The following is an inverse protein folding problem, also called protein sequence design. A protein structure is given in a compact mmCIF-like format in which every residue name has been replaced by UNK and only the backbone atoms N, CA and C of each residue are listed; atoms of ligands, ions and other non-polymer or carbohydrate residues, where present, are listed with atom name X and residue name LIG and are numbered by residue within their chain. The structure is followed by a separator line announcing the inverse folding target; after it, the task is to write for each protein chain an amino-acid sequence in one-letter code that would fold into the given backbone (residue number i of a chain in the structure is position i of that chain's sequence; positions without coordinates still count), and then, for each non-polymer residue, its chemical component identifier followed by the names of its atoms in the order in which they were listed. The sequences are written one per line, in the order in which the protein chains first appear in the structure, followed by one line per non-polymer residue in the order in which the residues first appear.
data_IF_590885431666
#
_entry.id   IF_590885431666
#
_cell.length_a   1.000
_cell.length_b   1.000
_cell.length_c   1.000
_cell.angle_alpha   90.00
_cell.angle_beta   90.00
_cell.angle_gamma   90.00
#
_symmetry.space_group_name_H-M   'P 1'
#
loop_
_entity.id
_entity.type
_entity.pdbx_description
1 polymer ?
#
# COMPACT_ATOMS: atom_id res chain seq x y z
N UNK A 1 3.26 -9.26 -19.53
CA UNK A 1 1.93 -9.73 -19.25
C UNK A 1 1.06 -8.86 -18.48
N UNK A 2 0.27 -8.20 -19.01
CA UNK A 2 -0.49 -7.48 -19.38
C UNK A 2 -1.55 -7.60 -17.93
N UNK A 3 -1.82 -7.37 -16.56
CA UNK A 3 -2.80 -8.00 -15.93
C UNK A 3 -4.59 -7.11 -16.35
N UNK A 4 -5.12 -7.74 -16.69
CA UNK A 4 -6.60 -8.15 -16.74
C UNK A 4 -7.14 -7.11 -15.88
N UNK A 5 -7.19 -5.80 -15.61
CA UNK A 5 -7.26 -5.05 -14.91
C UNK A 5 -9.49 -5.02 -14.50
N UNK A 6 -10.05 -5.24 -15.57
CA UNK A 6 -11.24 -5.32 -15.62
C UNK A 6 -11.98 -6.44 -15.08
N UNK A 7 -11.35 -7.73 -14.61
CA UNK A 7 -11.88 -8.61 -14.17
C UNK A 7 -11.31 -8.53 -12.60
N UNK A 8 -10.33 -7.43 -11.91
CA UNK A 8 -10.12 -7.55 -10.29
C UNK A 8 -11.50 -6.36 -10.40
N UNK A 9 -11.41 -5.20 -10.61
CA UNK A 9 -12.03 -4.18 -10.76
C UNK A 9 -13.52 -5.10 -10.60
N UNK A 10 -14.56 -5.90 -11.71
CA UNK A 10 -15.58 -6.50 -10.91
C UNK A 10 -15.54 -6.77 -10.33
N UNK A 11 -14.77 -7.57 -9.54
CA UNK A 11 -14.78 -8.25 -8.33
C UNK A 11 -14.63 -7.90 -7.06
N UNK A 12 -14.02 -6.92 -6.97
CA UNK A 12 -13.98 -5.90 -5.75
C UNK A 12 -15.48 -5.45 -6.10
N UNK A 13 -16.34 -4.75 -7.04
CA UNK A 13 -17.43 -3.88 -7.01
C UNK A 13 -18.74 -5.66 -6.45
N UNK A 14 -18.35 -6.76 -6.90
CA UNK A 14 -19.17 -7.52 -6.49
C UNK A 14 -18.99 -7.75 -4.81
N UNK A 15 -17.70 -7.64 -4.27
CA UNK A 15 -17.78 -7.68 -3.12
C UNK A 15 -18.25 -6.56 -1.63
N UNK A 16 -18.45 -5.59 -2.83
CA UNK A 16 -18.71 -4.14 -1.89
C UNK A 16 -19.97 -4.19 -0.95
N UNK A 17 -20.66 -3.81 0.04
CA UNK A 17 -21.80 -3.32 0.32
C UNK A 17 -22.66 -2.91 -0.64
N UNK A 18 -23.53 -2.14 -0.49
CA UNK A 18 -24.50 -1.29 -1.41
C UNK A 18 -24.43 -0.03 -1.08
N UNK A 19 -24.08 0.41 -0.15
CA UNK A 19 -24.03 1.43 0.72
C UNK A 19 -22.46 1.69 -0.14
N UNK A 20 -21.85 1.08 -0.08
CA UNK A 20 -19.63 1.66 -0.03
C UNK A 20 -20.15 1.30 -2.24
N UNK A 21 -20.84 0.99 -2.36
CA UNK A 21 -20.90 0.81 -4.50
C UNK A 21 -21.05 2.31 -5.06
N UNK A 22 -21.80 2.88 -3.70
CA UNK A 22 -22.26 4.39 -4.64
C UNK A 22 -21.50 5.51 -4.13
N UNK A 23 -20.85 5.29 -2.97
CA UNK A 23 -19.69 5.92 -2.57
C UNK A 23 -18.63 6.16 -3.73
N UNK A 24 -18.38 7.48 -4.24
CA UNK A 24 -17.20 7.86 -5.07
C UNK A 24 -15.74 8.15 -4.19
N UNK A 25 -15.86 8.08 -3.17
CA UNK A 25 -14.49 8.36 -2.36
C UNK A 25 -14.36 7.04 -1.32
N UNK A 26 -13.23 6.50 -1.55
CA UNK A 26 -12.65 5.33 -1.11
C UNK A 26 -12.56 5.48 0.82
N UNK A 27 -12.32 6.95 0.99
CA UNK A 27 -12.25 6.95 2.58
C UNK A 27 -13.29 7.37 3.29
N UNK A 28 -14.63 6.95 2.78
CA UNK A 28 -15.72 7.31 2.88
C UNK A 28 -16.21 5.68 3.02
N UNK A 29 -15.62 4.81 2.37
CA UNK A 29 -16.35 3.12 2.75
C UNK A 29 -16.13 2.58 4.00
N UNK A 30 -16.59 1.92 4.58
CA UNK A 30 -16.82 1.26 5.71
C UNK A 30 -15.69 0.16 5.61
N UNK A 31 -15.20 -0.09 6.63
CA UNK A 31 -13.81 -1.23 7.23
C UNK A 31 -13.94 -2.45 6.80
N UNK A 32 -15.01 -3.69 6.17
CA UNK A 32 -15.34 -4.36 5.65
C UNK A 32 -14.86 -4.37 4.58
N UNK A 33 -15.81 -3.00 3.76
CA UNK A 33 -15.39 -3.07 2.13
C UNK A 33 -13.34 -2.35 1.95
N UNK A 34 -13.39 -1.53 2.65
CA UNK A 34 -11.57 -0.91 2.85
C UNK A 34 -10.78 -2.64 2.81
N UNK A 35 -11.13 -3.65 3.68
CA UNK A 35 -10.40 -4.79 4.08
C UNK A 35 -10.49 -5.33 3.15
N UNK A 36 -11.60 -5.78 2.13
CA UNK A 36 -12.05 -6.28 1.11
C UNK A 36 -11.04 -6.45 -0.27
N UNK A 37 -10.72 -4.63 -0.16
CA UNK A 37 -10.02 -4.41 -1.66
C UNK A 37 -8.75 -4.12 -0.72
N UNK A 38 -8.04 -4.47 0.13
CA UNK A 38 -7.14 -4.52 0.64
C UNK A 38 -6.51 -6.51 0.61
N UNK A 39 -6.95 -6.80 0.60
CA UNK A 39 -7.19 -8.84 0.60
C UNK A 39 -6.92 -8.91 -0.83
N UNK A 40 -7.68 -8.22 -1.77
CA UNK A 40 -7.69 -8.83 -3.27
C UNK A 40 -6.45 -8.00 -3.86
N UNK A 41 -6.08 -6.67 -3.03
CA UNK A 41 -4.89 -6.20 -3.88
C UNK A 41 -3.45 -6.50 -2.94
N UNK A 42 -3.21 -7.24 -2.28
CA UNK A 42 -1.89 -7.41 -1.20
C UNK A 42 -2.45 -8.84 -0.91
N UNK A 43 -3.38 -9.57 -0.93
CA UNK A 43 -3.50 -10.70 -0.24
C UNK A 43 -4.06 -10.33 1.16
N UNK A 44 -4.57 -11.69 2.12
CA UNK A 44 -4.73 -11.92 3.00
C UNK A 44 -4.29 -11.69 3.81
N UNK A 45 -2.23 -11.98 3.74
CA UNK A 45 -1.26 -11.74 4.67
C UNK A 45 -0.29 -11.31 3.77
N UNK A 46 0.06 -10.48 3.26
CA UNK A 46 1.06 -9.82 2.32
C UNK A 46 2.59 -9.86 2.81
N UNK A 47 2.73 -9.47 4.07
CA UNK A 47 4.37 -9.73 4.74
C UNK A 47 4.39 -11.12 5.16
N UNK A 48 3.37 -11.88 5.94
CA UNK A 48 3.26 -13.14 6.32
C UNK A 48 3.81 -13.18 7.83
N UNK A 49 3.86 -11.74 8.40
CA UNK A 49 4.08 -11.40 9.87
C UNK A 49 2.76 -10.86 10.29
N UNK A 50 2.30 -11.82 11.06
CA UNK A 50 0.58 -10.78 11.72
C UNK A 50 0.62 -9.80 12.33
N UNK A 51 1.96 -9.53 12.98
CA UNK A 51 1.60 -7.98 13.64
C UNK A 51 1.59 -7.10 12.34
N UNK A 52 2.83 -7.06 11.22
CA UNK A 52 2.72 -5.87 10.29
C UNK A 52 1.51 -6.25 9.54
N UNK A 53 1.37 -7.42 9.23
CA UNK A 53 0.02 -7.76 8.56
C UNK A 53 -1.25 -6.89 9.02
N UNK A 54 -1.38 -6.85 10.21
CA UNK A 54 -2.11 -6.11 11.00
C UNK A 54 -2.84 -4.68 11.19
N UNK A 55 -1.49 -4.45 11.83
CA UNK A 55 -1.06 -2.81 10.95
C UNK A 55 -0.85 -1.91 9.76
N UNK A 56 -0.41 -2.73 8.62
CA UNK A 56 -1.44 -2.69 7.92
C UNK A 56 -2.88 -2.35 7.03
N UNK A 57 -3.35 -3.31 7.84
CA UNK A 57 -4.97 -3.48 7.64
C UNK A 57 -5.67 -2.39 8.51
N UNK A 58 -5.05 -2.08 9.30
CA UNK A 58 -5.24 -1.15 10.96
C UNK A 58 -5.37 -0.18 10.07
N UNK A 59 -4.57 0.32 9.81
CA UNK A 59 -3.54 1.75 8.74
C UNK A 59 -4.36 1.98 7.28
N UNK A 60 -4.48 1.05 6.87
CA UNK A 60 -5.76 0.87 5.46
C UNK A 60 -7.16 1.28 5.58
N UNK A 61 -7.73 0.87 6.68
CA UNK A 61 -9.14 1.42 7.27
C UNK A 61 -9.07 2.69 7.87
N UNK A 62 -8.14 2.91 8.87
CA UNK A 62 -8.11 4.34 9.73
C UNK A 62 -7.60 5.73 8.99
N UNK A 63 -7.06 5.61 7.53
CA UNK A 63 -6.71 6.30 6.73
C UNK A 63 -8.02 7.38 6.32
N UNK A 64 -7.69 8.25 6.11
CA UNK A 64 -8.55 9.38 5.50
C UNK A 64 -8.01 10.36 4.36
N UNK A 65 -6.80 9.88 4.22
CA UNK A 65 -6.36 10.56 2.78
C UNK A 65 -5.36 9.07 2.21
N UNK A 66 -5.01 9.76 0.78
CA UNK A 66 -4.13 8.86 0.00
C UNK A 66 -2.50 8.85 0.66
N UNK A 67 -2.13 9.97 1.22
CA UNK A 67 -1.28 10.31 1.74
C UNK A 67 -0.69 9.60 2.62
N UNK A 68 -1.84 9.44 3.73
CA UNK A 68 -1.78 8.34 5.14
C UNK A 68 -2.14 6.82 5.00
N UNK A 69 -2.08 6.24 3.69
CA UNK A 69 -2.01 4.91 3.53
C UNK A 69 -0.64 4.83 3.64
N UNK A 70 -0.38 3.77 4.36
CA UNK A 70 1.10 2.69 4.27
C UNK A 70 0.60 1.44 3.41
N UNK A 71 1.73 1.71 2.21
CA UNK A 71 1.22 0.49 1.25
C UNK A 71 2.57 -0.16 1.22
N UNK A 72 2.38 -1.82 1.48
CA UNK A 72 2.68 -2.73 1.27
C UNK A 72 3.74 -2.72 0.21
N UNK A 73 4.62 -2.99 -0.39
CA UNK A 73 5.68 -3.33 -0.98
C UNK A 73 6.14 -4.64 -1.17
N UNK A 74 5.83 -5.17 -2.34
CA UNK A 74 6.74 -6.90 -2.31
C UNK A 74 8.08 -6.80 -3.26
N UNK A 75 9.32 -6.96 -2.55
CA UNK A 75 10.21 -7.10 -2.44
C UNK A 75 10.59 -7.33 -3.98
N UNK A 76 10.12 -8.24 -4.37
CA UNK A 76 10.55 -9.00 -5.74
C UNK A 76 9.81 -7.52 -6.72
N UNK A 77 9.15 -6.64 -6.53
CA UNK A 77 8.50 -5.52 -7.56
C UNK A 77 9.45 -4.28 -7.18
N UNK A 78 10.50 -4.33 -6.19
CA UNK A 78 11.07 -3.35 -6.16
C UNK A 78 12.64 -3.70 -7.03
N UNK A 79 13.59 -2.82 -7.88
CA UNK A 79 14.68 -2.53 -8.53
C UNK A 79 15.88 -1.78 -7.58
N UNK A 80 16.12 -2.32 -6.86
CA UNK A 80 17.64 -1.22 -6.40
C UNK A 80 18.48 -0.87 -7.65
N UNK A 81 18.89 0.28 -7.67
CA UNK A 81 19.48 1.53 -8.53
C UNK A 81 20.34 1.86 -7.91
N UNK A 82 20.87 1.88 -6.70
CA UNK A 82 21.71 2.75 -6.12
C UNK A 82 21.94 1.27 -4.86
N UNK A 83 22.98 1.33 -3.95
CA UNK A 83 23.07 1.15 -2.62
C UNK A 83 24.27 1.97 -2.28
N UNK A 84 23.38 2.05 -0.99
CA UNK A 84 24.48 3.29 0.48
C UNK A 84 25.81 2.76 0.64
N UNK A 85 26.83 3.34 0.38
CA UNK A 85 28.03 2.35 1.10
C UNK A 85 28.35 3.05 1.98
N UNK A 86 27.62 4.31 2.07
CA UNK A 86 27.96 4.81 3.73
C UNK A 86 26.96 5.55 4.76
N UNK A 87 26.13 4.89 4.76
CA UNK A 87 24.75 5.30 5.24
C UNK A 87 23.31 4.75 4.76
N UNK A 88 22.70 3.44 5.10
CA UNK A 88 21.28 3.20 5.59
C UNK A 88 20.27 3.24 4.42
N UNK A 89 20.90 4.08 3.58
CA UNK A 89 19.47 4.00 2.36
C UNK A 89 19.69 3.44 0.98
N UNK A 90 19.04 2.89 0.92
CA UNK A 90 19.42 1.86 -0.53
C UNK A 90 18.13 3.06 -1.66
N UNK A 91 18.64 3.22 -3.06
CA UNK A 91 17.60 3.36 -3.38
C UNK A 91 17.05 2.47 -4.88
N UNK A 92 15.72 2.74 -4.55
CA UNK A 92 15.35 1.75 -5.66
C UNK A 92 14.26 2.37 -6.56
N UNK A 93 13.46 1.73 -7.31
CA UNK A 93 12.28 1.98 -8.50
C UNK A 93 11.83 0.93 -8.01
N UNK A 94 10.02 1.40 -8.06
CA UNK A 94 8.99 0.22 -7.86
C UNK A 94 8.27 0.19 -8.97
N UNK A 95 8.11 -1.19 -9.33
CA UNK A 95 7.85 -1.01 -10.87
C UNK A 95 6.07 -1.35 -11.13
N UNK A 96 5.68 -1.11 -9.81
CA UNK A 96 4.11 -1.35 -9.90
C UNK A 96 3.68 0.17 -10.17
N UNK A 97 4.51 1.30 -9.25
CA UNK A 97 3.90 2.54 -8.91
C UNK A 97 3.67 2.86 -7.30
N UNK A 98 3.73 3.88 -7.12
CA UNK A 98 2.67 4.44 -5.64
C UNK A 98 1.47 4.78 -5.82
N UNK A 99 0.41 4.71 -5.01
CA UNK A 99 -1.16 5.39 -5.01
C UNK A 99 -0.53 6.71 -4.96
N UNK A 100 -1.48 7.26 -6.06
CA UNK A 100 -1.63 9.13 -6.15
C UNK A 100 -3.19 9.38 -5.76
N UNK A 101 -4.20 8.70 -5.92
CA UNK A 101 -5.33 9.07 -5.85
C UNK A 101 -6.87 8.46 -6.17
N UNK A 102 -7.31 7.86 -5.55
CA UNK A 102 -8.79 6.91 -5.82
C UNK A 102 -9.27 7.25 -7.42
N UNK A 103 -9.79 6.14 -7.88
CA UNK A 103 -10.02 5.53 -8.99
C UNK A 103 -11.55 5.14 -8.70
N UNK A 104 -12.76 5.82 -8.85
CA UNK A 104 -14.03 5.22 -8.45
C UNK A 104 -14.73 4.44 -9.73
N UNK A 105 -14.02 4.73 -10.69
CA UNK A 105 -14.57 4.04 -11.79
C UNK A 105 -13.82 2.70 -12.30
N UNK A 106 -12.50 2.79 -12.04
CA UNK A 106 -11.94 1.54 -11.33
C UNK A 106 -12.42 0.85 -10.17
N UNK A 107 -12.89 1.33 -9.62
CA UNK A 107 -12.47 0.77 -7.87
C UNK A 107 -11.13 0.45 -7.70
N UNK A 108 -10.35 1.22 -8.14
CA UNK A 108 -8.86 0.90 -7.63
C UNK A 108 -7.86 2.42 -7.28
N UNK A 109 -6.86 2.18 -6.87
CA UNK A 109 -5.86 3.31 -6.91
C UNK A 109 -4.85 3.15 -8.60
N UNK A 110 -5.10 4.95 -8.80
CA UNK A 110 -4.45 6.04 -9.74
C UNK A 110 -3.01 4.94 -9.08
N UNK A 111 -2.08 5.13 -10.05
CA UNK A 111 -0.63 4.64 -9.75
C UNK A 111 0.11 5.35 -10.80
N UNK A 112 1.47 6.28 -10.01
CA UNK A 112 2.87 7.03 -10.58
C UNK A 112 3.70 5.77 -10.82
N UNK A 113 4.23 5.73 -12.17
CA UNK A 113 5.59 4.88 -12.01
C UNK A 113 6.38 5.92 -12.29
N UNK A 114 7.90 5.34 -12.70
CA UNK A 114 9.23 5.94 -12.22
C UNK A 114 9.15 7.27 -11.79
N UNK A 115 8.87 6.45 -10.28
CA UNK A 115 9.42 7.63 -9.03
C UNK A 115 10.45 6.14 -8.35
N UNK A 116 11.74 6.99 -7.94
CA UNK A 116 12.21 6.23 -7.45
C UNK A 116 12.01 6.43 -5.42
N UNK A 117 11.70 5.43 -4.75
CA UNK A 117 12.12 5.27 -3.50
C UNK A 117 13.38 5.17 -3.12
N UNK A 118 13.50 5.92 -1.46
CA UNK A 118 14.66 5.52 -0.26
C UNK A 118 13.72 4.21 0.62
N UNK A 119 14.95 3.40 0.63
CA UNK A 119 14.66 2.20 1.36
C UNK A 119 15.51 2.50 2.35
N UNK A 120 14.44 2.61 3.68
CA UNK A 120 15.05 2.29 5.01
C UNK A 120 15.02 1.36 5.75
N UNK A 121 16.14 0.94 6.24
CA UNK A 121 16.09 -0.43 7.44
C UNK A 121 16.28 -0.14 8.15
N UNK A 122 15.10 -1.26 8.94
CA UNK A 122 14.47 -0.95 10.54
C UNK A 122 15.56 -2.40 11.01
N UNK A 123 15.66 -1.62 12.49
CA UNK A 123 16.17 -3.43 13.14
C UNK A 123 15.06 -3.98 14.04
N UNK A 124 14.13 -3.21 14.31
CA UNK A 124 12.80 -4.16 14.89
C UNK A 124 11.63 -3.61 14.31
N UNK A 125 10.18 -4.48 14.78
CA UNK A 125 9.13 -3.80 14.55
C UNK A 125 8.97 -2.53 15.37
N UNK A 126 9.59 -2.23 16.52
CA UNK A 126 9.30 -0.97 17.47
C UNK A 126 10.06 0.05 16.97
N UNK A 127 10.78 0.18 16.24
CA UNK A 127 11.72 1.02 15.16
C UNK A 127 10.46 1.70 14.32
N UNK A 128 9.89 0.42 13.69
CA UNK A 128 8.58 0.82 12.38
C UNK A 128 7.98 1.90 13.16
N UNK A 129 6.97 1.01 14.23
CA UNK A 129 5.84 1.87 14.13
C UNK A 129 6.05 2.76 15.24
N UNK A 130 7.82 3.70 15.63
CA UNK A 130 8.11 4.38 15.89
C UNK A 130 8.36 6.00 15.21
N UNK A 131 9.08 5.08 13.99
CA UNK A 131 9.28 6.07 12.74
C UNK A 131 8.15 6.49 12.30
N UNK A 132 6.85 5.44 11.71
CA UNK A 132 5.73 5.94 11.47
C UNK A 132 4.73 7.34 12.49
N UNK A 133 5.11 6.94 13.37
CA UNK A 133 4.47 7.86 14.26
C UNK A 133 5.03 9.41 13.82
N UNK A 134 6.22 9.65 13.35
CA UNK A 134 7.27 11.04 13.82
C UNK A 134 6.98 11.34 12.09
N UNK A 135 6.99 10.32 10.91
CA UNK A 135 7.15 10.91 9.93
C UNK A 135 5.93 10.73 8.77
N UNK A 136 5.06 11.45 8.70
CA UNK A 136 4.14 11.41 7.79
C UNK A 136 4.65 12.15 6.22
N UNK A 137 5.87 11.91 5.80
CA UNK A 137 6.21 12.14 4.57
C UNK A 137 7.30 11.24 3.62
N UNK A 138 6.36 10.48 3.05
CA UNK A 138 7.20 9.80 1.49
C UNK A 138 8.33 8.97 1.99
N UNK A 139 8.74 7.98 3.23
CA UNK A 139 9.75 7.05 3.15
C UNK A 139 9.07 5.83 3.26
N UNK A 140 9.45 5.19 2.36
CA UNK A 140 8.74 3.90 2.69
C UNK A 140 9.53 2.86 3.16
N UNK A 141 9.57 2.19 4.23
CA UNK A 141 10.02 1.04 5.03
C UNK A 141 10.18 -0.19 4.98
N UNK A 142 10.93 -0.79 4.80
CA UNK A 142 10.92 -2.47 4.60
C UNK A 142 11.23 -3.34 5.99
N UNK A 143 10.93 -4.00 5.63
CA UNK A 143 10.93 -5.22 6.50
C UNK A 143 12.28 -6.58 6.51
N UNK A 144 12.89 -6.07 7.02
CA UNK A 144 14.37 -7.83 7.02
C UNK A 144 13.57 -8.64 7.94
#
# INVERSE_FOLDING_TARGET
MGENTNSTTSLIKQQLCLICRYKSNFFNWCNKCKLKHFELSYGEFPSGENEIDKFLKDNYCESQSEEEIIEWIPYDKLKVIANAINNDLDVATYSVGYILFWDKYMYNWNRKKDCTLTIKRVESLDDLFTNYKHNYKHEVSFFL
#
